data_IF_751361090760
#
_entry.id   IF_751361090760
#
_cell.length_a   1.000
_cell.length_b   1.000
_cell.length_c   1.000
_cell.angle_alpha   90.00
_cell.angle_beta   90.00
_cell.angle_gamma   90.00
#
_symmetry.space_group_name_H-M   'P 1'
#
loop_
_entity.id
_entity.type
_entity.pdbx_description
1 polymer ?
#
# COMPACT_ATOMS: atom_id res chain seq x y z
N UNK A 1 2.56 10.12 -20.98
CA UNK A 1 3.91 9.56 -21.73
C UNK A 1 4.78 9.16 -20.64
N UNK A 2 4.71 7.33 -20.11
CA UNK A 2 3.99 6.43 -20.86
C UNK A 2 3.45 5.60 -19.75
N UNK A 3 2.53 4.93 -19.61
CA UNK A 3 2.08 4.17 -18.94
C UNK A 3 2.32 2.90 -19.62
N UNK A 4 3.71 2.53 -19.58
CA UNK A 4 4.68 1.28 -20.50
C UNK A 4 4.21 -0.12 -19.36
N UNK A 5 3.94 -0.30 -18.38
CA UNK A 5 3.47 -0.96 -17.49
C UNK A 5 2.04 -1.40 -17.61
N UNK A 6 1.45 -0.62 -18.03
CA UNK A 6 -0.16 -1.42 -18.58
C UNK A 6 -0.26 -1.24 -19.93
N UNK A 7 1.14 -1.64 -20.81
CA UNK A 7 0.54 -2.08 -22.68
C UNK A 7 0.41 -1.37 -22.97
N UNK A 8 -0.46 -1.32 -24.35
CA UNK A 8 0.20 -0.59 -25.26
C UNK A 8 -0.98 -1.28 -26.44
N UNK A 9 -1.66 -0.01 -27.59
CA UNK A 9 -2.83 -0.09 -28.42
C UNK A 9 -3.89 -1.14 -28.01
N UNK A 10 -4.06 -1.56 -28.28
CA UNK A 10 -5.87 -2.20 -28.65
C UNK A 10 -6.00 -3.01 -26.92
N UNK A 11 -4.86 -3.57 -26.24
CA UNK A 11 -4.36 -4.41 -25.53
C UNK A 11 -3.89 -3.22 -24.50
N UNK A 12 -3.81 -1.98 -24.33
CA UNK A 12 -3.88 -1.17 -23.23
C UNK A 12 -4.46 -1.85 -21.95
N UNK A 13 -3.98 -2.15 -20.80
CA UNK A 13 -4.88 -2.15 -19.53
C UNK A 13 -6.37 -1.77 -19.45
N UNK A 14 -7.17 -2.47 -19.67
CA UNK A 14 -8.64 -1.26 -19.22
C UNK A 14 -8.90 -0.74 -18.21
N UNK A 15 -8.07 -1.19 -16.94
CA UNK A 15 -7.81 -0.72 -15.49
C UNK A 15 -7.16 0.14 -15.12
N UNK A 16 -6.72 1.22 -16.18
CA UNK A 16 -5.41 2.24 -15.46
C UNK A 16 -6.06 3.17 -14.30
N UNK A 17 -6.93 3.76 -15.22
CA UNK A 17 -8.00 4.87 -14.93
C UNK A 17 -7.93 4.49 -13.13
N UNK A 18 -8.80 3.51 -12.78
CA UNK A 18 -9.05 2.97 -11.42
C UNK A 18 -8.28 2.22 -10.62
N UNK A 19 -6.95 1.87 -11.15
CA UNK A 19 -5.44 1.62 -10.62
C UNK A 19 -5.08 3.13 -9.68
N UNK A 20 -5.09 3.93 -10.85
CA UNK A 20 -4.28 5.32 -10.45
C UNK A 20 -5.34 5.90 -9.19
N UNK A 21 -6.63 6.31 -9.24
CA UNK A 21 -7.05 6.49 -8.68
C UNK A 21 -7.37 5.92 -7.08
N UNK A 22 -7.33 4.29 -6.99
CA UNK A 22 -6.92 3.64 -6.02
C UNK A 22 -5.27 3.61 -5.65
N UNK A 23 -4.64 3.70 -6.51
CA UNK A 23 -3.34 4.05 -5.92
C UNK A 23 -2.83 5.19 -4.93
N UNK A 24 -3.93 6.52 -5.66
CA UNK A 24 -3.79 8.30 -4.91
C UNK A 24 -4.34 7.72 -3.85
N UNK A 25 -5.07 7.41 -3.53
CA UNK A 25 -6.75 7.05 -2.13
C UNK A 25 -5.41 6.52 -0.90
N UNK A 26 -5.29 4.96 -1.80
CA UNK A 26 -3.88 3.85 -0.85
C UNK A 26 -2.90 5.00 -0.45
N UNK A 27 -2.13 5.52 -1.25
CA UNK A 27 -0.96 6.41 -0.87
C UNK A 27 -1.14 7.50 0.43
N UNK A 28 -2.16 8.07 0.05
CA UNK A 28 -2.83 9.24 1.03
C UNK A 28 -3.06 8.75 2.00
N UNK A 29 -3.90 7.45 1.86
CA UNK A 29 -4.71 7.01 3.55
C UNK A 29 -3.35 6.66 4.13
N UNK A 30 -1.96 5.96 3.38
CA UNK A 30 -1.18 5.44 4.45
C UNK A 30 -0.27 6.83 4.95
N UNK A 31 -0.51 7.39 3.96
CA UNK A 31 1.11 9.00 4.43
C UNK A 31 -0.09 9.86 5.44
N UNK A 32 -1.29 9.34 5.56
CA UNK A 32 -2.21 10.51 6.06
C UNK A 32 -2.48 9.81 7.51
N UNK A 33 -1.94 8.80 7.64
CA UNK A 33 -2.28 7.91 9.22
C UNK A 33 -0.88 7.48 9.04
N UNK A 34 0.33 7.09 8.69
CA UNK A 34 1.79 6.44 9.45
C UNK A 34 2.36 7.65 9.35
N UNK A 35 3.92 7.42 10.15
CA UNK A 35 5.17 8.54 9.65
C UNK A 35 5.49 7.09 9.39
N UNK A 36 6.01 7.53 8.33
CA UNK A 36 7.47 6.11 7.63
C UNK A 36 8.42 6.44 7.51
N UNK A 37 9.35 5.88 8.52
CA UNK A 37 11.11 6.24 8.65
C UNK A 37 11.87 4.86 7.96
N UNK A 38 12.93 5.08 7.43
CA UNK A 38 14.08 3.92 7.43
C UNK A 38 14.28 3.59 8.71
N UNK A 39 14.47 2.32 9.10
CA UNK A 39 14.88 1.40 10.17
C UNK A 39 16.53 1.82 10.46
N UNK A 40 16.68 1.85 11.29
CA UNK A 40 17.67 2.28 12.34
C UNK A 40 18.62 1.05 12.54
N UNK A 41 19.96 1.03 12.28
CA UNK A 41 20.88 -0.06 12.57
C UNK A 41 21.94 0.17 13.81
N UNK A 42 22.46 -0.67 14.30
CA UNK A 42 23.00 -0.75 15.53
C UNK A 42 23.57 0.59 15.98
N UNK A 43 24.11 0.90 14.66
CA UNK A 43 24.94 2.36 14.96
C UNK A 43 24.22 3.72 14.42
N UNK A 44 22.98 3.74 14.57
CA UNK A 44 22.24 4.73 14.59
C UNK A 44 21.65 5.09 13.26
N UNK A 45 22.54 4.35 12.18
CA UNK A 45 22.00 4.56 10.79
C UNK A 45 20.89 4.35 10.26
N UNK A 46 20.24 5.50 9.08
CA UNK A 46 19.21 4.68 8.26
C UNK A 46 19.34 4.08 7.40
N UNK A 47 19.13 2.35 7.38
CA UNK A 47 18.91 1.40 6.71
C UNK A 47 18.04 1.80 5.52
N UNK A 48 18.16 2.20 4.37
CA UNK A 48 17.15 2.04 3.16
C UNK A 48 16.97 0.59 2.63
N UNK A 49 16.26 0.58 1.94
CA UNK A 49 15.99 -0.84 1.23
C UNK A 49 16.75 -0.38 -0.07
N UNK A 50 16.86 -1.83 -0.18
CA UNK A 50 17.73 -1.98 -1.61
C UNK A 50 16.63 -1.84 -3.15
N UNK A 51 16.78 -0.67 -3.73
CA UNK A 51 16.40 -0.79 -4.90
C UNK A 51 16.50 -1.49 -5.80
N UNK A 52 17.33 -2.96 -5.62
CA UNK A 52 17.22 -3.68 -6.76
C UNK A 52 16.93 -5.49 -6.20
N UNK A 53 16.87 -5.19 -4.84
CA UNK A 53 16.00 -6.16 -4.04
C UNK A 53 14.33 -6.63 -4.50
N UNK A 54 14.45 -7.17 -5.77
CA UNK A 54 12.96 -7.50 -6.41
C UNK A 54 12.64 -9.23 -6.48
N UNK A 55 11.62 -9.63 -6.48
CA UNK A 55 11.43 -11.29 -7.23
C UNK A 55 11.60 -11.06 -8.17
N UNK A 56 12.27 -12.04 -9.05
CA UNK A 56 12.14 -12.39 -10.07
C UNK A 56 11.08 -13.12 -10.69
N UNK A 57 10.07 -12.80 -10.54
CA UNK A 57 8.40 -13.42 -10.73
C UNK A 57 8.16 -12.23 -12.18
N UNK A 58 7.16 -13.01 -12.75
CA UNK A 58 6.23 -12.39 -13.62
C UNK A 58 5.59 -10.96 -13.60
N UNK A 59 4.91 -11.42 -12.37
CA UNK A 59 4.51 -10.39 -11.70
C UNK A 59 5.21 -9.52 -10.46
N UNK A 60 6.28 -8.72 -10.42
CA UNK A 60 7.43 -8.41 -9.63
C UNK A 60 7.02 -7.49 -8.63
N UNK A 61 7.23 -7.73 -7.23
CA UNK A 61 7.48 -6.61 -5.92
C UNK A 61 8.63 -6.76 -5.26
N UNK A 62 9.32 -5.52 -4.79
CA UNK A 62 9.91 -5.53 -3.77
C UNK A 62 10.44 -6.90 -2.81
N UNK A 63 11.24 -7.54 -2.48
CA UNK A 63 11.65 -7.85 -1.33
C UNK A 63 11.07 -7.40 0.33
N UNK A 64 10.85 -8.60 0.75
CA UNK A 64 10.67 -7.61 2.43
C UNK A 64 11.88 -7.07 2.81
N UNK A 65 11.70 -5.45 3.49
CA UNK A 65 12.31 -4.82 3.89
C UNK A 65 12.34 -4.13 5.35
N UNK A 66 13.02 -3.97 5.91
CA UNK A 66 12.18 -3.32 7.33
C UNK A 66 12.29 -2.11 7.37
N UNK A 67 11.62 -1.36 8.36
CA UNK A 67 10.83 -0.12 8.28
C UNK A 67 10.45 0.43 9.74
N UNK A 68 10.54 1.54 10.17
CA UNK A 68 10.00 1.96 11.39
C UNK A 68 8.60 2.76 10.40
N UNK A 69 7.94 2.20 11.28
CA UNK A 69 6.12 2.66 10.71
C UNK A 69 5.49 3.33 12.34
N UNK A 70 4.68 4.31 12.39
CA UNK A 70 4.40 4.94 13.62
C UNK A 70 2.99 5.17 13.39
N UNK A 71 2.20 5.25 13.75
CA UNK A 71 0.92 5.88 13.49
C UNK A 71 0.85 7.50 14.35
N UNK A 72 0.64 8.47 13.56
CA UNK A 72 0.92 10.12 14.02
C UNK A 72 -0.01 10.70 14.75
N UNK A 73 -0.95 9.77 14.84
CA UNK A 73 -1.44 10.42 16.38
C UNK A 73 -2.44 9.23 17.31
N UNK A 74 -3.12 9.56 18.75
CA UNK A 74 -3.44 8.25 18.84
C UNK A 74 -5.03 8.01 18.37
N UNK A 75 -5.41 9.50 18.04
CA UNK A 75 -6.78 9.71 16.92
C UNK A 75 -6.93 8.79 15.87
N UNK A 76 -5.60 8.98 15.08
CA UNK A 76 -5.55 8.15 13.76
C UNK A 76 -5.52 6.58 14.00
N UNK A 77 -5.34 6.05 15.51
CA UNK A 77 -5.16 5.38 15.90
C UNK A 77 -5.85 4.13 16.18
N UNK A 78 -6.91 4.90 17.19
CA UNK A 78 -8.34 4.62 17.24
C UNK A 78 -9.06 4.65 15.97
N UNK A 79 -9.20 5.59 15.00
CA UNK A 79 -9.79 5.66 13.87
C UNK A 79 -9.47 4.17 12.87
N UNK A 80 -8.13 4.33 12.62
CA UNK A 80 -7.77 2.79 11.98
C UNK A 80 -7.94 1.74 12.21
N UNK A 81 -8.40 1.44 14.36
CA UNK A 81 -8.60 0.29 14.89
C UNK A 81 -10.19 0.34 14.40
N UNK A 82 -11.50 1.27 14.48
CA UNK A 82 -12.43 0.87 14.31
C UNK A 82 -13.15 0.76 12.65
N UNK A 83 -12.02 0.96 11.33
CA UNK A 83 -12.65 1.10 10.11
C UNK A 83 -11.68 -0.61 9.93
N UNK A 84 -10.67 -1.20 10.46
CA UNK A 84 -10.26 -2.27 10.61
C UNK A 84 -11.73 -3.26 11.04
N UNK A 85 -12.18 -2.65 12.20
CA UNK A 85 -12.49 -3.74 12.77
C UNK A 85 -14.57 -3.95 12.40
N UNK A 86 -14.92 -2.58 11.43
CA UNK A 86 -16.29 -2.19 10.80
C UNK A 86 -15.68 -3.07 9.22
N UNK A 87 -14.78 -3.57 8.72
CA UNK A 87 -14.10 -4.08 7.51
C UNK A 87 -14.41 -5.37 7.76
N UNK A 88 -13.79 -5.85 8.88
CA UNK A 88 -14.27 -7.37 9.78
C UNK A 88 -15.77 -7.80 9.99
N UNK A 89 -16.18 -7.17 10.03
CA UNK A 89 -17.65 -7.05 10.21
C UNK A 89 -18.37 -7.50 9.11
N UNK A 90 -18.15 -6.65 8.10
CA UNK A 90 -18.78 -6.08 7.00
C UNK A 90 -17.88 -7.39 6.23
N UNK A 91 -16.96 -8.08 6.13
CA UNK A 91 -16.42 -9.33 5.47
C UNK A 91 -17.43 -10.41 5.73
N UNK A 92 -17.52 -10.34 7.58
CA UNK A 92 -17.87 -11.48 7.67
C UNK A 92 -19.26 -11.59 8.10
N UNK A 93 -19.90 -10.62 7.79
CA UNK A 93 -21.72 -10.48 7.19
C UNK A 93 -22.03 -10.69 5.64
N UNK A 94 -20.69 -10.91 4.54
CA UNK A 94 -20.90 -11.05 3.28
C UNK A 94 -20.88 -9.60 2.28
N UNK A 95 -20.99 -8.65 2.80
CA UNK A 95 -21.61 -7.59 2.34
C UNK A 95 -20.59 -7.33 0.99
N UNK A 96 -19.05 -7.51 1.48
CA UNK A 96 -17.93 -7.52 0.03
C UNK A 96 -18.28 -8.17 -0.59
N UNK A 97 -18.51 -9.68 -0.60
CA UNK A 97 -18.70 -11.11 -1.47
C UNK A 97 -20.27 -10.25 -2.48
N UNK A 98 -21.20 -10.10 -1.41
CA UNK A 98 -22.45 -9.15 -2.39
C UNK A 98 -22.48 -8.21 -3.49
N UNK A 99 -21.20 -7.62 -3.27
CA UNK A 99 -20.96 -6.64 -4.50
C UNK A 99 -22.06 -5.57 -4.62
N UNK A 100 -22.18 -4.95 -3.81
CA UNK A 100 -23.37 -3.16 -4.14
C UNK A 100 -24.88 -3.93 -3.77
#
# INVERSE_FOLDING_TARGET
>A
MGHHGFGMGRRMCPGIEVTEAELLVACGSIVGCFELKPYMDANGQPKWPDSNAFTPNLIGGPLPFEMDVKVRSPEKAARIKAWYEESVADEAAGKIAAGL
#
